data_IF_535997713225
#
_entry.id   IF_535997713225
#
_cell.length_a   1.000
_cell.length_b   1.000
_cell.length_c   1.000
_cell.angle_alpha   90.00
_cell.angle_beta   90.00
_cell.angle_gamma   90.00
#
_symmetry.space_group_name_H-M   'P 1'
#
loop_
_entity.id
_entity.type
_entity.pdbx_description
1 polymer ?
#
# COMPACT_ATOMS: atom_id res chain seq x y z
N UNK A 1 8.26 -3.91 -7.85
CA UNK A 1 7.21 -4.02 -7.73
C UNK A 1 6.14 -3.53 -8.61
N UNK A 2 4.78 -3.83 -8.85
CA UNK A 2 4.10 -3.75 -9.52
C UNK A 2 3.01 -2.94 -9.50
N UNK A 3 2.77 -1.73 -10.17
CA UNK A 3 1.82 -0.35 -9.51
C UNK A 3 0.39 -0.77 -10.24
N UNK A 4 -0.68 -0.24 -9.33
CA UNK A 4 -1.81 -0.30 -9.73
C UNK A 4 -1.96 0.65 -10.93
N UNK A 5 -2.70 0.32 -12.00
CA UNK A 5 -3.55 0.98 -13.28
C UNK A 5 -3.77 2.58 -12.61
N UNK A 6 -4.02 2.95 -11.62
CA UNK A 6 -4.46 3.75 -11.44
C UNK A 6 -3.30 4.86 -10.68
N UNK A 7 -2.33 4.41 -10.18
CA UNK A 7 -1.33 5.24 -9.70
C UNK A 7 -0.05 5.56 -11.06
N UNK A 8 -0.22 4.71 -12.01
CA UNK A 8 0.34 4.62 -13.44
C UNK A 8 -0.01 6.08 -13.98
N UNK A 9 -1.28 5.97 -14.29
CA UNK A 9 -2.42 7.05 -14.95
C UNK A 9 -2.16 8.57 -14.26
N UNK A 10 -2.00 8.24 -12.54
CA UNK A 10 -1.80 9.83 -11.73
C UNK A 10 -0.39 10.36 -12.20
N UNK A 11 0.46 9.53 -11.89
CA UNK A 11 1.93 9.76 -12.54
C UNK A 11 2.08 9.89 -14.01
N UNK A 12 1.08 9.26 -14.83
CA UNK A 12 1.17 9.87 -16.41
C UNK A 12 1.14 11.80 -16.36
N UNK A 13 -0.11 11.90 -15.55
CA UNK A 13 -0.56 13.29 -15.41
C UNK A 13 0.07 14.16 -15.05
N UNK A 14 1.38 13.75 -14.12
CA UNK A 14 2.19 14.91 -13.41
C UNK A 14 3.01 15.30 -14.78
N UNK A 15 3.75 16.71 -14.35
CA UNK A 15 4.78 17.66 -15.02
C UNK A 15 5.51 17.04 -15.04
N UNK A 16 6.07 16.84 -16.52
CA UNK A 16 7.56 15.79 -16.43
C UNK A 16 8.41 17.31 -16.42
N UNK A 17 9.70 17.35 -15.61
CA UNK A 17 10.78 18.20 -15.57
C UNK A 17 12.11 17.37 -15.94
N UNK A 18 12.23 17.27 -17.07
CA UNK A 18 12.97 16.25 -18.42
C UNK A 18 14.52 16.83 -17.45
N UNK A 19 15.15 17.78 -16.88
CA UNK A 19 16.43 17.88 -16.20
C UNK A 19 16.46 17.62 -15.15
N UNK A 20 15.32 16.93 -14.37
CA UNK A 20 15.57 16.91 -13.18
C UNK A 20 15.35 14.77 -12.42
N UNK A 21 16.07 14.48 -11.61
CA UNK A 21 16.08 12.93 -12.12
C UNK A 21 15.30 12.13 -10.60
N UNK A 22 14.63 13.56 -10.40
CA UNK A 22 13.32 13.36 -9.32
C UNK A 22 12.06 12.86 -10.02
N UNK A 23 10.99 11.87 -9.65
CA UNK A 23 9.65 11.73 -10.29
C UNK A 23 8.57 12.99 -9.69
N UNK A 24 8.84 13.12 -8.24
CA UNK A 24 7.97 14.57 -7.19
C UNK A 24 9.11 15.33 -7.00
N UNK A 25 8.35 16.39 -7.66
CA UNK A 25 9.39 17.77 -7.58
C UNK A 25 8.42 18.79 -6.82
N UNK A 26 9.26 19.76 -5.86
CA UNK A 26 8.19 20.89 -5.69
C UNK A 26 8.01 22.37 -7.13
N UNK A 27 7.00 22.60 -7.03
CA UNK A 27 6.35 22.96 -8.41
C UNK A 27 7.40 24.12 -8.74
N UNK A 28 7.31 25.72 -8.36
CA UNK A 28 8.56 26.93 -8.39
C UNK A 28 9.45 26.45 -9.00
N UNK A 29 10.47 25.76 -7.98
CA UNK A 29 12.11 25.60 -8.36
C UNK A 29 12.38 23.95 -9.08
N UNK A 30 11.55 22.93 -8.93
CA UNK A 30 11.83 21.70 -9.11
C UNK A 30 12.64 20.67 -8.55
N UNK A 31 12.91 21.04 -7.19
CA UNK A 31 13.81 20.75 -6.49
C UNK A 31 12.95 19.42 -5.80
N UNK A 32 13.68 18.26 -5.29
CA UNK A 32 13.27 16.88 -3.96
C UNK A 32 12.07 17.57 -3.26
N UNK A 33 11.04 17.42 -3.22
CA UNK A 33 10.33 17.08 -1.80
C UNK A 33 11.14 17.13 -0.45
N UNK A 34 10.96 17.82 0.85
CA UNK A 34 10.99 17.49 1.89
C UNK A 34 10.23 16.49 2.56
N UNK A 35 10.13 16.20 3.43
CA UNK A 35 9.43 15.46 4.49
C UNK A 35 8.75 16.65 5.34
N UNK A 36 9.37 17.37 5.71
CA UNK A 36 8.98 18.93 6.30
C UNK A 36 7.73 19.56 5.24
N UNK A 37 8.24 19.31 3.80
CA UNK A 37 7.32 19.93 3.11
C UNK A 37 5.91 18.79 2.34
N UNK A 38 6.51 18.36 2.53
CA UNK A 38 5.30 16.87 1.95
C UNK A 38 4.13 17.10 3.42
N UNK A 39 4.72 16.75 4.95
CA UNK A 39 3.34 16.91 6.04
C UNK A 39 2.88 18.41 6.08
N UNK A 40 3.00 19.67 5.59
CA UNK A 40 2.61 20.73 5.21
C UNK A 40 1.85 20.34 4.19
N UNK A 41 1.69 20.04 3.13
CA UNK A 41 0.59 19.94 2.16
C UNK A 41 -0.47 18.80 2.63
N UNK A 42 0.17 17.74 3.30
CA UNK A 42 -0.87 16.68 4.05
C UNK A 42 -1.52 17.13 4.99
N UNK A 43 -1.02 18.26 5.65
CA UNK A 43 -1.74 18.74 6.81
C UNK A 43 -2.75 19.57 6.05
N UNK A 44 -2.30 20.02 5.06
CA UNK A 44 -3.56 21.29 4.41
C UNK A 44 -4.42 20.75 3.57
N UNK A 45 -4.17 19.49 3.22
CA UNK A 45 -5.27 18.30 2.42
C UNK A 45 -5.69 17.93 3.94
N UNK A 46 -5.55 17.68 4.38
CA UNK A 46 -6.41 17.04 5.62
C UNK A 46 -7.51 17.96 5.95
N UNK A 47 -7.24 19.30 6.34
CA UNK A 47 -7.87 20.21 7.01
C UNK A 47 -8.95 20.74 5.71
N UNK A 48 -8.68 20.61 4.51
CA UNK A 48 -9.97 20.84 3.32
C UNK A 48 -10.51 19.58 3.10
N UNK A 49 -10.09 18.42 3.56
CA UNK A 49 -11.33 17.15 3.59
C UNK A 49 -11.57 17.25 4.70
N UNK A 50 -11.58 17.84 6.03
CA UNK A 50 -12.07 17.98 7.08
C UNK A 50 -12.03 16.07 7.90
N UNK A 51 -10.51 16.04 7.99
CA UNK A 51 -10.35 15.08 8.23
C UNK A 51 -8.83 15.30 9.73
N UNK A 52 -9.19 14.84 10.90
CA UNK A 52 -8.80 14.70 11.37
C UNK A 52 -7.75 13.73 12.22
N UNK A 53 -6.44 13.59 12.66
CA UNK A 53 -5.76 12.52 13.06
C UNK A 53 -5.04 11.27 11.96
N UNK A 54 -5.10 11.82 11.09
CA UNK A 54 -4.36 11.27 9.74
C UNK A 54 -3.13 11.56 9.69
N UNK A 55 -1.80 10.55 9.87
CA UNK A 55 -0.61 10.75 9.70
C UNK A 55 -0.05 10.61 7.85
N UNK A 56 0.61 10.95 7.30
CA UNK A 56 1.02 10.45 5.95
C UNK A 56 1.72 8.84 5.95
N UNK A 57 2.13 8.72 7.08
CA UNK A 57 2.09 7.22 7.42
C UNK A 57 1.05 6.25 6.99
N UNK A 58 0.03 6.76 7.90
CA UNK A 58 -1.40 6.07 8.00
C UNK A 58 -1.61 5.19 6.84
N UNK A 59 -1.13 6.31 5.39
CA UNK A 59 -1.84 5.40 4.42
C UNK A 59 -0.88 3.84 4.34
N UNK A 60 0.42 4.05 4.45
CA UNK A 60 0.52 2.59 3.97
C UNK A 60 0.23 1.57 5.40
N UNK A 61 0.08 1.84 6.62
CA UNK A 61 -0.90 1.04 7.10
C UNK A 61 -2.28 0.46 6.75
N UNK A 62 -2.90 1.70 6.52
CA UNK A 62 -4.07 1.40 5.51
C UNK A 62 -4.13 0.11 4.45
N UNK A 63 -3.05 0.94 3.46
CA UNK A 63 -2.48 -0.64 2.38
C UNK A 63 -1.68 -1.86 2.96
N UNK A 64 -1.26 -1.92 4.37
CA UNK A 64 -1.14 -3.08 4.60
C UNK A 64 -2.17 -3.98 5.11
N UNK A 65 -3.01 -3.43 6.02
CA UNK A 65 -4.22 -3.69 6.61
C UNK A 65 -4.82 -4.18 5.59
N UNK A 66 -5.43 -3.51 4.20
CA UNK A 66 -6.39 -3.87 3.26
C UNK A 66 -5.76 -5.61 2.34
N UNK A 67 -4.59 -5.32 2.15
CA UNK A 67 -3.96 -6.59 1.46
C UNK A 67 -4.39 -7.80 2.59
N UNK A 68 -3.71 -7.86 3.67
CA UNK A 68 -4.27 -8.86 4.70
C UNK A 68 -5.39 -9.05 4.93
N UNK A 69 -6.81 -8.22 4.77
CA UNK A 69 -7.80 -8.38 4.64
C UNK A 69 -8.35 -8.88 3.65
N UNK A 70 -7.54 -8.76 2.55
CA UNK A 70 -7.87 -9.87 1.07
C UNK A 70 -7.69 -10.90 1.32
N UNK A 71 -6.76 -11.05 2.39
CA UNK A 71 -6.24 -12.69 2.17
C UNK A 71 -4.56 -12.80 1.62
N UNK A 72 -3.83 -12.06 1.25
CA UNK A 72 -2.92 -11.58 0.66
C UNK A 72 -1.68 -12.15 1.69
N UNK A 73 -1.02 -13.65 1.00
CA UNK A 73 0.12 -13.68 2.43
C UNK A 73 0.73 -12.61 2.47
N UNK A 74 1.23 -12.56 3.89
CA UNK A 74 2.38 -11.54 4.78
C UNK A 74 3.38 -11.59 4.13
N UNK A 75 4.73 -12.40 3.61
CA UNK A 75 5.59 -12.15 2.50
C UNK A 75 5.13 -11.49 1.32
N UNK A 76 4.34 -11.54 0.65
CA UNK A 76 4.27 -10.29 -0.40
C UNK A 76 3.71 -9.20 0.37
N UNK A 77 2.40 -9.02 1.08
CA UNK A 77 2.58 -7.66 1.69
C UNK A 77 4.31 -7.22 2.31
N UNK A 78 4.96 -7.76 2.60
CA UNK A 78 5.95 -7.42 3.65
C UNK A 78 7.18 -7.19 2.43
N UNK A 79 7.76 -8.23 0.87
CA UNK A 79 7.87 -7.50 -0.28
C UNK A 79 7.49 -5.99 -0.99
N UNK A 80 6.20 -5.76 -0.72
CA UNK A 80 5.50 -4.55 -1.56
C UNK A 80 5.70 -3.35 -0.58
N UNK A 81 5.70 -3.84 0.88
CA UNK A 81 6.15 -2.70 1.78
C UNK A 81 7.78 -2.19 1.66
N UNK A 82 8.63 -3.26 1.05
CA UNK A 82 10.10 -3.14 1.48
C UNK A 82 10.23 -3.05 2.89
N UNK A 83 9.89 -4.10 4.31
CA UNK A 83 10.29 -4.38 5.41
C UNK A 83 11.05 -5.30 5.63
N UNK A 84 12.49 -5.08 6.29
CA UNK A 84 13.27 -5.84 6.27
C UNK A 84 13.06 -7.15 6.93
N UNK A 85 11.99 -7.11 8.29
CA UNK A 85 11.49 -7.92 8.96
C UNK A 85 10.37 -8.42 8.76
N UNK A 86 9.82 -9.56 8.65
CA UNK A 86 8.57 -10.15 8.70
C UNK A 86 7.65 -9.68 9.91
N UNK A 87 8.41 -9.46 11.17
CA UNK A 87 7.84 -9.31 12.25
C UNK A 87 7.26 -7.85 12.10
N UNK A 88 7.87 -6.81 11.74
CA UNK A 88 6.93 -5.14 11.02
C UNK A 88 6.14 -5.67 10.52
N UNK A 89 5.79 -6.37 9.47
CA UNK A 89 4.63 -6.86 8.82
C UNK A 89 3.20 -7.89 9.61
N UNK A 90 4.20 -8.27 10.46
CA UNK A 90 3.28 -9.10 10.69
C UNK A 90 1.97 -8.86 11.92
N UNK A 91 2.47 -7.24 11.95
CA UNK A 91 1.16 -5.81 12.97
C UNK A 91 0.18 -5.90 12.22
N UNK A 92 -0.01 -6.39 10.59
CA UNK A 92 -1.68 -6.09 10.01
C UNK A 92 -2.31 -7.93 9.73
N UNK A 93 -1.19 -8.57 10.70
CA UNK A 93 -2.04 -10.08 10.44
C UNK A 93 -3.17 -10.03 11.89
N UNK A 94 -4.33 -9.18 11.07
CA UNK A 94 -5.50 -9.96 12.23
C UNK A 94 -6.77 -11.15 11.49
N UNK A 95 -5.99 -11.85 11.96
CA UNK A 95 -6.75 -13.40 11.33
C UNK A 95 -7.75 -13.87 12.52
N UNK A 96 -9.31 -13.16 12.09
CA UNK A 96 -9.99 -13.74 13.21
C UNK A 96 -10.47 -15.31 12.79
N UNK A 97 -11.17 -16.10 13.48
CA UNK A 97 -11.71 -17.01 13.01
C UNK A 97 -12.92 -17.60 12.11
N UNK A 98 -13.23 -16.53 11.38
CA UNK A 98 -13.75 -16.92 10.09
C UNK A 98 -12.33 -16.78 8.85
N UNK A 99 -11.15 -16.03 8.95
CA UNK A 99 -10.11 -16.54 7.90
C UNK A 99 -9.78 -17.62 8.20
N UNK A 100 -9.51 -18.06 9.57
CA UNK A 100 -8.60 -19.67 9.95
C UNK A 100 -10.21 -20.58 9.08
N UNK A 101 -11.36 -20.47 9.42
CA UNK A 101 -12.26 -21.35 8.31
C UNK A 101 -12.13 -21.57 7.22
N UNK A 102 -11.62 -20.13 6.56
CA UNK A 102 -11.97 -19.68 5.31
C UNK A 102 -10.79 -20.55 4.83
N UNK A 103 -9.72 -20.48 5.79
CA UNK A 103 -7.91 -21.11 4.77
C UNK A 103 -8.26 -22.39 5.04
N UNK A 104 -8.75 -23.24 6.08
CA UNK A 104 -9.14 -24.72 6.38
C UNK A 104 -10.13 -24.73 4.81
N UNK A 105 -11.13 -24.05 4.27
CA UNK A 105 -11.68 -24.41 3.97
C UNK A 105 -11.71 -24.80 2.61
N UNK A 106 -10.03 -23.79 2.37
CA UNK A 106 -9.54 -23.91 0.90
C UNK A 106 -8.75 -25.29 0.30
N UNK A 107 -8.89 -25.95 1.53
CA UNK A 107 -8.48 -27.22 1.11
C UNK A 107 -9.09 -28.32 0.29
N UNK A 108 -10.54 -27.96 1.11
CA UNK A 108 -11.29 -29.43 0.56
C UNK A 108 -11.67 -28.90 -1.30
N UNK A 109 -11.65 -27.53 -1.52
CA UNK A 109 -11.93 -27.26 -2.97
C UNK A 109 -10.36 -27.86 -4.02
N UNK A 110 -9.03 -27.79 -3.25
CA UNK A 110 -8.74 -28.99 -3.71
C UNK A 110 -8.42 -30.22 -4.60
N UNK A 111 -9.04 -30.73 -3.87
CA UNK A 111 -9.47 -32.11 -3.74
C UNK A 111 -10.80 -32.47 -4.68
N UNK A 112 -11.53 -31.69 -5.35
CA UNK A 112 -12.22 -32.35 -6.41
C UNK A 112 -11.50 -31.89 -7.42
N UNK A 113 -10.60 -31.50 -7.76
CA UNK A 113 -9.73 -31.47 -9.05
C UNK A 113 -8.87 -32.16 -9.70
N UNK A 114 -8.53 -33.61 -8.82
CA UNK A 114 -7.61 -34.67 -8.83
C UNK A 114 -7.96 -35.83 -9.26
N UNK A 115 -9.70 -35.94 -9.23
CA UNK A 115 -10.47 -37.07 -9.09
C UNK A 115 -10.97 -37.30 -10.67
N UNK A 116 -10.82 -36.62 -11.67
CA UNK A 116 -11.38 -36.86 -12.66
C UNK A 116 -10.00 -36.56 -13.85
N UNK A 117 -9.17 -37.37 -14.08
CA UNK A 117 -8.36 -37.75 -15.40
C UNK A 117 -8.20 -39.10 -15.71
#
# INVERSE_FOLDING_TARGET
>A
MPLHELVVAALKGLPRAIREPYVFITGRHGRRWTESGLNTVWYSLLSEARIDDLRFHDTRHTFATRLAQAGVALQAIQIMLGHSKIATTARYSHLGEADLKAAIGRLEGRRMRTENA
#
